data_IF_107700223047
#
_entry.id   IF_107700223047
#
_cell.length_a   1.000
_cell.length_b   1.000
_cell.length_c   1.000
_cell.angle_alpha   90.00
_cell.angle_beta   90.00
_cell.angle_gamma   90.00
#
_symmetry.space_group_name_H-M   'P 1'
#
loop_
_entity.id
_entity.type
_entity.pdbx_description
1 polymer ?
#
# COMPACT_ATOMS: atom_id res chain seq x y z
N UNK A 1 30.42 6.01 -2.03
CA UNK A 1 29.22 4.71 -1.76
C UNK A 1 29.00 3.96 -3.11
N UNK A 2 28.97 2.81 -3.14
CA UNK A 2 29.34 1.66 -4.64
C UNK A 2 28.06 2.24 -5.29
N UNK A 3 28.64 2.34 -6.46
CA UNK A 3 27.34 1.79 -7.73
C UNK A 3 26.93 0.37 -7.39
N UNK A 4 27.66 -0.39 -7.29
CA UNK A 4 27.16 -1.72 -7.18
C UNK A 4 26.02 -2.20 -6.12
N UNK A 5 25.99 -1.51 -5.05
CA UNK A 5 24.82 -1.29 -3.84
C UNK A 5 23.58 -0.13 -4.44
N UNK A 6 23.93 0.56 -5.23
CA UNK A 6 23.16 1.61 -6.23
C UNK A 6 22.49 0.55 -7.09
N UNK A 7 22.93 -0.14 -7.73
CA UNK A 7 22.43 -1.24 -9.17
C UNK A 7 21.60 -2.33 -7.95
N UNK A 8 22.09 -2.61 -7.04
CA UNK A 8 21.49 -3.95 -6.39
C UNK A 8 20.16 -3.35 -5.91
N UNK A 9 19.85 -1.99 -4.94
CA UNK A 9 18.73 -1.95 -4.57
C UNK A 9 17.81 -1.57 -5.78
N UNK A 10 18.27 -0.39 -6.50
CA UNK A 10 17.39 -0.68 -7.35
C UNK A 10 16.51 -1.36 -8.33
N UNK A 11 17.57 -2.39 -8.86
CA UNK A 11 17.57 -4.05 -9.29
C UNK A 11 16.15 -4.50 -8.35
N UNK A 12 16.56 -4.57 -7.29
CA UNK A 12 15.70 -5.29 -6.01
C UNK A 12 14.00 -4.51 -6.20
N UNK A 13 14.22 -3.03 -6.13
CA UNK A 13 13.06 -2.21 -6.39
C UNK A 13 11.80 -2.22 -7.51
N UNK A 14 12.94 -2.29 -8.65
CA UNK A 14 11.96 -2.80 -9.75
C UNK A 14 11.81 -4.22 -10.13
N UNK A 15 12.96 -5.43 -9.71
CA UNK A 15 11.77 -6.27 -9.84
C UNK A 15 11.25 -7.15 -9.08
N UNK A 16 11.26 -6.33 -7.73
CA UNK A 16 10.65 -7.51 -6.66
C UNK A 16 9.15 -6.63 -6.34
N UNK A 17 9.55 -5.08 -5.95
CA UNK A 17 8.35 -4.30 -5.85
C UNK A 17 7.51 -3.59 -7.03
N UNK A 18 7.99 -3.15 -8.12
CA UNK A 18 7.14 -2.37 -9.10
C UNK A 18 6.82 -3.62 -9.77
N UNK A 19 7.35 -4.66 -10.38
CA UNK A 19 7.49 -5.97 -11.34
C UNK A 19 6.21 -6.76 -10.45
N UNK A 20 7.31 -7.67 -9.63
CA UNK A 20 6.47 -8.62 -8.99
C UNK A 20 4.91 -8.63 -8.06
N UNK A 21 5.34 -7.38 -7.40
CA UNK A 21 4.07 -6.95 -6.95
C UNK A 21 2.78 -6.92 -7.71
N UNK A 22 2.69 -6.02 -8.71
CA UNK A 22 2.06 -5.72 -9.68
C UNK A 22 1.03 -6.56 -10.58
N UNK A 23 2.82 -7.60 -10.67
CA UNK A 23 1.68 -8.65 -11.45
C UNK A 23 0.90 -9.62 -10.83
N UNK A 24 0.85 -10.08 -9.18
CA UNK A 24 0.43 -10.81 -8.07
C UNK A 24 -0.58 -9.83 -8.24
N UNK A 25 -0.87 -8.83 -8.07
CA UNK A 25 -2.04 -8.12 -7.60
C UNK A 25 -3.31 -8.20 -8.82
N UNK A 26 -2.42 -8.36 -10.27
CA UNK A 26 -3.41 -8.34 -11.57
C UNK A 26 -3.45 -9.62 -11.61
N UNK A 27 -2.65 -10.26 -11.69
CA UNK A 27 -3.06 -12.06 -11.92
C UNK A 27 -3.85 -12.72 -10.92
N UNK A 28 -3.68 -12.62 -9.56
CA UNK A 28 -4.06 -13.47 -8.42
C UNK A 28 -5.53 -12.69 -8.04
N UNK A 29 -5.55 -11.43 -8.07
CA UNK A 29 -6.75 -10.18 -7.44
C UNK A 29 -7.02 -9.78 -8.39
N UNK A 30 -7.37 -9.30 -9.86
CA UNK A 30 -7.20 -8.39 -10.58
C UNK A 30 -7.38 -7.21 -10.15
N UNK A 31 -6.57 -6.88 -9.22
CA UNK A 31 -6.22 -5.27 -8.52
C UNK A 31 -5.16 -4.72 -9.00
N UNK A 32 -4.47 -3.67 -8.69
CA UNK A 32 -3.65 -2.49 -9.23
C UNK A 32 -3.12 -2.26 -7.79
N UNK A 33 -1.78 -1.67 -8.17
CA UNK A 33 -0.86 -1.47 -6.50
C UNK A 33 -1.61 -0.10 -6.00
N UNK A 34 -1.61 0.48 -7.21
CA UNK A 34 -2.23 2.29 -6.51
C UNK A 34 -3.56 1.80 -5.90
N UNK A 35 -4.84 0.68 -6.17
CA UNK A 35 -5.86 0.56 -5.76
C UNK A 35 -5.43 -0.39 -4.03
N UNK A 36 -4.82 -0.62 -4.13
CA UNK A 36 -4.15 -1.59 -3.22
C UNK A 36 -3.70 -0.69 -2.20
N UNK A 37 -2.74 0.52 -2.35
CA UNK A 37 -2.22 1.39 -1.48
C UNK A 37 -3.40 2.31 -0.80
N UNK A 38 -4.43 3.23 -1.68
CA UNK A 38 -5.64 3.41 -1.27
C UNK A 38 -6.37 2.50 0.00
N UNK A 39 -6.61 1.04 -0.34
CA UNK A 39 -6.84 0.36 0.52
C UNK A 39 -6.73 0.51 1.80
N UNK A 40 -5.55 -0.09 1.44
CA UNK A 40 -3.96 -0.25 2.76
C UNK A 40 -4.11 1.53 3.95
N UNK A 41 -4.34 2.35 2.95
CA UNK A 41 -4.44 3.98 4.04
C UNK A 41 -5.85 3.42 5.12
N UNK A 42 -7.01 3.65 3.97
CA UNK A 42 -8.49 3.50 4.82
C UNK A 42 -8.30 2.30 5.47
N UNK A 43 -8.00 1.14 5.84
CA UNK A 43 -7.75 -0.17 6.69
C UNK A 43 -7.14 0.45 7.65
N UNK A 44 -5.87 1.37 7.90
CA UNK A 44 -5.02 1.81 8.73
C UNK A 44 -6.16 2.88 9.50
N UNK A 45 -7.14 3.01 8.87
CA UNK A 45 -7.97 4.71 9.25
C UNK A 45 -9.35 4.00 9.57
N UNK A 46 -9.84 3.22 10.84
CA UNK A 46 -10.93 3.40 10.53
C UNK A 46 -12.43 4.00 10.70
N UNK A 47 -11.78 5.34 11.38
CA UNK A 47 -12.69 5.97 11.26
C UNK A 47 -12.73 6.96 9.58
N UNK A 48 -11.93 6.71 9.00
CA UNK A 48 -12.01 7.19 7.59
C UNK A 48 -11.02 8.38 7.44
N UNK A 49 -10.77 8.68 5.63
CA UNK A 49 -9.91 9.48 5.70
C UNK A 49 -10.26 10.47 4.87
N UNK A 50 -10.47 11.50 5.09
CA UNK A 50 -10.66 13.03 3.81
C UNK A 50 -9.69 13.11 2.57
N UNK A 51 -10.68 13.26 1.11
CA UNK A 51 -9.74 13.04 -0.13
C UNK A 51 -8.53 13.11 -0.33
N UNK A 52 -7.96 14.59 0.33
CA UNK A 52 -6.86 15.57 0.73
C UNK A 52 -5.86 14.41 1.62
N UNK A 53 -6.05 14.08 2.91
CA UNK A 53 -4.99 13.41 3.26
C UNK A 53 -5.08 11.59 2.57
N UNK A 54 -6.00 11.55 2.19
CA UNK A 54 -5.52 10.08 1.14
C UNK A 54 -4.40 10.62 0.53
N UNK A 55 -4.47 11.88 -0.29
CA UNK A 55 -3.56 11.85 -1.10
C UNK A 55 -2.15 12.54 -0.70
N UNK A 56 -2.40 13.13 0.77
CA UNK A 56 -1.03 13.29 1.54
C UNK A 56 -0.35 12.16 1.98
N UNK A 57 -1.28 11.15 2.37
CA UNK A 57 -0.60 9.92 3.22
C UNK A 57 0.21 9.15 1.67
N UNK A 58 -0.44 9.17 0.13
CA UNK A 58 -0.06 8.38 -0.80
C UNK A 58 1.05 9.21 -1.74
N UNK A 59 0.89 10.27 -1.44
CA UNK A 59 1.77 11.49 -2.43
C UNK A 59 1.60 11.24 -3.87
N UNK A 60 0.05 11.18 -4.29
CA UNK A 60 -0.04 11.19 -5.74
C UNK A 60 -1.40 12.59 -6.04
N UNK A 61 -1.95 12.47 -6.97
CA UNK A 61 -2.44 13.90 -7.58
C UNK A 61 -4.20 13.11 -7.04
N UNK A 62 -4.44 14.28 -6.70
CA UNK A 62 -6.34 14.09 -6.49
C UNK A 62 -7.14 13.77 -7.38
N UNK A 63 -6.54 13.79 -8.75
CA UNK A 63 -7.56 13.41 -9.84
C UNK A 63 -7.50 11.86 -9.63
N UNK A 64 -6.05 11.40 -9.85
CA UNK A 64 -5.91 10.16 -9.47
C UNK A 64 -6.78 9.40 -8.32
N UNK A 65 -6.78 10.02 -7.14
CA UNK A 65 -7.60 8.90 -6.22
C UNK A 65 -8.67 9.12 -6.41
N UNK A 66 -9.30 10.16 -7.25
CA UNK A 66 -10.97 10.48 -7.45
C UNK A 66 -11.60 9.55 -8.05
N UNK A 67 -10.71 9.17 -9.15
CA UNK A 67 -10.73 8.49 -10.09
C UNK A 67 -10.93 6.44 -9.55
N UNK A 68 -10.01 6.16 -8.35
CA UNK A 68 -9.89 5.11 -8.15
C UNK A 68 -10.63 4.91 -6.79
N UNK A 69 -11.24 5.71 -5.92
CA UNK A 69 -12.34 5.63 -5.10
C UNK A 69 -13.31 5.56 -6.06
N UNK A 70 -13.73 6.36 -6.81
CA UNK A 70 -14.75 6.14 -8.11
C UNK A 70 -15.28 4.79 -8.11
N UNK A 71 -13.92 4.32 -8.47
CA UNK A 71 -14.08 2.64 -8.20
C UNK A 71 -14.37 1.67 -7.45
N UNK A 72 -13.47 2.04 -6.53
CA UNK A 72 -13.89 1.17 -5.32
C UNK A 72 -15.33 1.09 -4.66
N UNK A 73 -15.76 2.64 -4.97
CA UNK A 73 -17.61 2.63 -4.42
C UNK A 73 -18.32 1.83 -5.27
N UNK A 74 -18.19 2.33 -6.49
CA UNK A 74 -18.90 1.37 -7.61
C UNK A 74 -18.79 -0.52 -7.53
N UNK A 75 -18.08 -0.47 -6.91
CA UNK A 75 -17.63 -2.22 -6.91
C UNK A 75 -18.23 -2.45 -5.13
N UNK A 76 -17.84 -1.23 -4.47
CA UNK A 76 -18.88 -1.76 -2.90
C UNK A 76 -17.95 -2.02 -1.67
N UNK A 77 -16.28 -1.92 -2.31
CA UNK A 77 -15.27 -2.13 -1.46
C UNK A 77 -15.31 -0.53 -0.51
N UNK A 78 -15.50 0.62 -0.51
CA UNK A 78 -15.43 1.87 -0.42
C UNK A 78 -16.79 2.45 -0.06
N UNK A 79 -16.74 3.49 0.58
CA UNK A 79 -18.17 4.59 1.05
C UNK A 79 -17.72 5.38 1.17
N UNK A 80 -18.38 6.39 0.42
CA UNK A 80 -18.54 8.30 1.45
C UNK A 80 -19.26 8.21 2.18
N UNK A 81 -19.25 8.83 3.09
CA UNK A 81 -19.49 9.55 4.21
C UNK A 81 -19.74 10.99 4.49
N UNK A 82 -20.85 11.56 4.45
CA UNK A 82 -21.30 12.93 4.85
C UNK A 82 -20.52 13.48 6.11
N UNK A 83 -19.76 14.47 6.34
CA UNK A 83 -19.40 15.32 7.15
C UNK A 83 -20.09 16.33 7.87
N UNK A 84 -20.46 15.88 8.77
CA UNK A 84 -21.96 16.61 9.64
C UNK A 84 -21.15 17.97 9.51
N UNK A 85 -21.96 19.20 9.22
CA UNK A 85 -21.74 20.46 9.11
C UNK A 85 -20.81 21.06 8.08
N UNK A 86 -20.69 19.73 6.96
CA UNK A 86 -19.54 20.23 6.02
C UNK A 86 -19.77 19.55 5.13
N UNK A 87 -20.69 20.45 3.70
CA UNK A 87 -21.67 19.54 2.40
C UNK A 87 -20.27 19.49 1.68
N UNK A 88 -18.97 19.84 1.64
CA UNK A 88 -18.31 20.02 1.03
C UNK A 88 -17.31 18.74 1.20
N UNK A 89 -17.29 18.19 2.02
CA UNK A 89 -16.23 16.87 2.53
C UNK A 89 -17.06 15.78 2.68
N UNK A 90 -16.06 14.51 2.35
CA UNK A 90 -16.72 13.73 2.92
C UNK A 90 -15.87 12.63 3.29
N UNK A 91 -16.06 12.01 4.32
CA UNK A 91 -14.85 11.20 4.81
C UNK A 91 -15.36 9.50 3.71
N UNK A 92 -14.05 9.14 3.69
CA UNK A 92 -13.85 7.79 2.85
C UNK A 92 -13.88 6.62 3.58
N UNK A 93 -14.44 5.75 3.49
CA UNK A 93 -13.76 4.63 4.44
C UNK A 93 -14.37 3.33 3.93
N UNK A 94 -13.82 1.77 4.38
CA UNK A 94 -13.75 0.84 3.83
C UNK A 94 -15.00 0.59 4.27
N UNK A 95 -15.90 -0.52 3.44
CA UNK A 95 -17.08 -1.34 3.54
C UNK A 95 -16.65 -2.64 4.35
N UNK A 96 -17.23 -3.20 5.31
CA UNK A 96 -17.16 -4.88 5.68
C UNK A 96 -16.56 -5.41 4.60
N UNK A 97 -17.01 -5.65 3.06
CA UNK A 97 -16.68 -6.09 1.92
C UNK A 97 -15.37 -5.67 1.59
N UNK A 98 -15.03 -4.58 1.51
CA UNK A 98 -14.07 -3.51 1.34
C UNK A 98 -12.49 -4.52 2.32
N UNK A 99 -13.26 -4.42 3.74
CA UNK A 99 -12.25 -5.06 4.80
C UNK A 99 -11.80 -6.76 4.14
N UNK A 100 -12.29 -7.27 4.42
CA UNK A 100 -12.51 -8.58 4.05
C UNK A 100 -11.36 -8.63 2.60
N UNK A 101 -11.96 -7.70 1.27
CA UNK A 101 -11.17 -7.97 0.34
C UNK A 101 -9.27 -7.53 0.82
N UNK A 102 -9.42 -6.45 1.17
CA UNK A 102 -8.14 -6.03 1.99
C UNK A 102 -7.19 -6.58 2.78
N UNK A 103 -7.99 -7.53 3.47
CA UNK A 103 -7.37 -8.45 4.76
C UNK A 103 -7.01 -9.49 3.60
N UNK A 104 -7.57 -10.66 2.63
CA UNK A 104 -6.86 -11.29 1.60
C UNK A 104 -5.84 -11.00 0.80
N UNK A 105 -5.85 -9.58 -0.08
CA UNK A 105 -4.84 -9.26 -0.86
C UNK A 105 -3.08 -8.74 0.23
N UNK A 106 -3.72 -8.38 1.41
CA UNK A 106 -2.63 -8.61 2.73
C UNK A 106 -1.76 -9.63 3.47
N UNK A 107 -3.26 -10.34 3.52
CA UNK A 107 -2.20 -11.95 3.94
C UNK A 107 -1.87 -13.06 2.77
N UNK A 108 -2.15 -12.65 1.43
CA UNK A 108 -1.31 -13.43 0.14
C UNK A 108 -0.20 -12.56 0.09
N UNK A 109 -0.24 -11.09 -0.13
CA UNK A 109 1.05 -10.37 -0.39
C UNK A 109 2.21 -10.88 0.84
N UNK A 110 1.46 -11.02 2.31
CA UNK A 110 2.51 -11.85 3.19
C UNK A 110 2.96 -12.77 3.28
N UNK A 111 1.97 -13.67 2.70
CA UNK A 111 2.49 -15.42 2.52
C UNK A 111 3.41 -15.12 1.46
N UNK A 112 3.91 -14.12 0.39
CA UNK A 112 4.81 -14.00 -0.61
C UNK A 112 5.77 -13.53 0.14
N UNK A 113 5.96 -12.70 0.53
CA UNK A 113 7.33 -11.86 1.48
C UNK A 113 7.65 -13.56 2.52
N UNK A 114 7.43 -13.52 3.07
CA UNK A 114 7.92 -14.95 3.87
C UNK A 114 8.50 -16.22 2.86
N UNK A 115 7.72 -16.61 2.07
CA UNK A 115 8.25 -17.14 0.98
C UNK A 115 9.50 -16.73 0.31
N UNK A 116 9.42 -15.90 -0.08
CA UNK A 116 11.19 -14.94 -0.80
C UNK A 116 11.87 -14.65 0.56
N UNK A 117 11.45 -14.57 2.12
CA UNK A 117 12.36 -14.36 2.77
C UNK A 117 13.21 -15.74 4.05
N UNK A 118 12.47 -17.25 2.81
CA UNK A 118 12.59 -18.33 4.15
C UNK A 118 14.19 -18.74 3.91
N UNK A 119 14.83 -18.52 2.88
CA UNK A 119 16.53 -18.84 3.09
C UNK A 119 16.98 -18.11 3.84
N UNK A 120 17.05 -16.56 4.57
CA UNK A 120 17.66 -16.05 5.14
C UNK A 120 17.96 -16.40 6.62
N UNK A 121 19.00 -16.45 7.02
CA UNK A 121 19.66 -17.08 8.50
C UNK A 121 18.51 -15.72 9.24
N UNK A 122 18.67 -16.80 10.42
CA UNK A 122 18.02 -15.86 12.17
C UNK A 122 19.01 -14.25 11.85
N UNK A 123 20.47 -14.51 11.71
CA UNK A 123 21.19 -13.70 11.86
C UNK A 123 21.30 -12.90 10.76
N UNK A 124 21.36 -13.12 9.77
CA UNK A 124 21.43 -12.43 8.88
C UNK A 124 19.87 -11.65 8.70
N UNK A 125 18.63 -11.98 9.16
CA UNK A 125 17.81 -11.15 9.33
C UNK A 125 17.88 -10.23 10.31
N UNK A 126 18.51 -10.28 11.34
CA UNK A 126 18.68 -9.32 12.30
C UNK A 126 19.95 -7.42 11.42
N UNK A 127 20.65 -8.51 10.91
CA UNK A 127 21.33 -7.56 9.88
C UNK A 127 20.99 -6.57 8.92
N UNK A 128 19.59 -7.62 8.32
CA UNK A 128 18.79 -6.81 7.50
C UNK A 128 18.18 -6.03 7.91
N UNK A 129 17.25 -6.33 9.20
CA UNK A 129 16.40 -5.13 9.72
C UNK A 129 17.19 -3.74 10.44
N UNK A 130 18.69 -4.17 10.84
CA UNK A 130 18.90 -2.93 11.07
C UNK A 130 19.26 -2.05 10.13
N UNK A 131 20.06 -2.53 8.86
CA UNK A 131 20.22 -1.80 8.06
C UNK A 131 18.91 -1.10 7.04
N UNK A 132 17.73 -1.63 7.16
CA UNK A 132 16.77 -1.22 6.73
C UNK A 132 16.11 0.09 7.47
N UNK A 133 16.36 -0.28 8.97
CA UNK A 133 16.04 0.93 9.88
C UNK A 133 16.61 2.12 9.55
N UNK A 134 17.86 1.65 9.43
CA UNK A 134 19.14 3.03 9.30
C UNK A 134 18.49 3.82 8.07
N UNK A 135 18.11 3.10 6.98
CA UNK A 135 17.70 3.88 5.75
C UNK A 135 16.60 4.45 5.93
N UNK A 136 15.33 3.79 6.79
CA UNK A 136 14.37 4.59 7.04
C UNK A 136 14.54 5.48 7.93
N UNK A 137 15.35 5.68 8.59
CA UNK A 137 15.63 7.04 10.13
C UNK A 137 16.16 8.18 9.27
N UNK A 138 17.26 7.59 7.92
CA UNK A 138 17.46 8.80 7.38
C UNK A 138 16.31 9.82 6.27
N UNK A 139 15.46 8.77 6.23
CA UNK A 139 14.29 9.45 5.03
C UNK A 139 13.09 10.30 6.09
N UNK A 140 13.48 9.79 7.42
CA UNK A 140 12.79 10.24 8.21
C UNK A 140 13.09 12.04 8.95
N UNK A 141 14.02 12.37 9.02
CA UNK A 141 14.58 13.54 9.12
C UNK A 141 14.59 14.50 8.54
#
# INVERSE_FOLDING_TARGET
MSQDLQNALQTFIRETVEKQIKEKLRDEHNTTLPRFDVMSALYRSSSGLKMNEISGVLKVSNGNITGIIDRLVKEGHVLRVAIEGDRRSNLVKLTNKGIRQFEEYAGAHEAWIIVMLKNISEQNSHILIDLLDSISEINRS
#
